data_IF_831652358626
#
_entry.id   IF_831652358626
#
_cell.length_a   1.000
_cell.length_b   1.000
_cell.length_c   1.000
_cell.angle_alpha   90.00
_cell.angle_beta   90.00
_cell.angle_gamma   90.00
#
_symmetry.space_group_name_H-M   'P 1'
#
loop_
_entity.id
_entity.type
_entity.pdbx_description
1 polymer ?
#
# COMPACT_ATOMS: atom_id res chain seq x y z
N UNK A 1 16.41 -4.95 -32.40
CA UNK A 1 17.29 -4.24 -31.25
C UNK A 1 16.90 -2.26 -31.70
N UNK A 2 15.92 -2.24 -31.12
CA UNK A 2 16.02 -0.42 -31.13
C UNK A 2 15.50 -0.04 -30.01
N UNK A 3 14.90 -0.86 -28.76
CA UNK A 3 14.02 -0.35 -27.76
C UNK A 3 14.88 0.91 -26.47
N UNK A 4 16.21 0.59 -26.38
CA UNK A 4 16.75 1.34 -25.73
C UNK A 4 16.96 2.78 -25.61
N UNK A 5 16.86 3.08 -26.50
CA UNK A 5 16.79 4.52 -26.75
C UNK A 5 15.43 5.77 -26.54
N UNK A 6 14.51 4.72 -26.61
CA UNK A 6 13.30 5.54 -26.58
C UNK A 6 13.21 5.26 -24.55
N UNK A 7 13.45 4.49 -23.95
CA UNK A 7 13.19 4.51 -22.42
C UNK A 7 14.10 5.36 -22.01
N UNK A 8 15.10 6.00 -22.13
CA UNK A 8 16.09 6.98 -21.89
C UNK A 8 15.80 7.89 -22.02
N UNK A 9 15.20 7.79 -23.63
CA UNK A 9 14.61 9.78 -23.36
C UNK A 9 13.63 9.84 -22.39
N UNK A 10 12.54 8.73 -22.31
CA UNK A 10 11.26 9.21 -21.69
C UNK A 10 11.82 9.39 -20.15
N UNK A 11 12.72 8.86 -19.56
CA UNK A 11 13.03 8.40 -18.37
C UNK A 11 13.33 10.35 -17.78
N UNK A 12 14.61 10.37 -19.08
CA UNK A 12 14.87 12.00 -18.95
C UNK A 12 13.41 12.99 -18.91
N UNK A 13 12.67 12.71 -19.89
CA UNK A 13 11.73 13.81 -19.58
C UNK A 13 10.98 13.67 -19.02
N UNK A 14 10.30 12.43 -18.17
CA UNK A 14 10.21 12.69 -16.92
C UNK A 14 10.45 12.83 -15.52
N UNK A 15 11.89 12.93 -15.67
CA UNK A 15 12.77 13.47 -14.87
C UNK A 15 12.61 14.98 -14.91
N UNK A 16 12.56 15.53 -16.06
CA UNK A 16 12.63 17.24 -16.22
C UNK A 16 11.17 17.59 -15.92
N UNK A 17 10.13 17.28 -16.11
CA UNK A 17 8.85 17.04 -15.31
C UNK A 17 8.77 17.19 -14.48
N UNK A 18 9.44 15.85 -13.32
CA UNK A 18 9.17 16.06 -11.82
C UNK A 18 10.31 17.38 -11.23
N UNK A 19 11.87 17.59 -11.89
CA UNK A 19 12.38 18.51 -11.56
C UNK A 19 11.60 20.26 -11.53
N UNK A 20 10.80 20.36 -12.49
CA UNK A 20 10.13 21.61 -12.68
C UNK A 20 8.61 21.25 -11.91
N UNK A 21 8.41 20.53 -11.41
CA UNK A 21 7.11 20.32 -10.15
C UNK A 21 8.06 20.77 -8.97
N UNK A 22 8.74 20.42 -8.99
CA UNK A 22 9.34 20.43 -7.23
C UNK A 22 9.97 21.77 -7.23
N UNK A 23 10.01 22.43 -8.35
CA UNK A 23 10.42 24.06 -8.17
C UNK A 23 9.37 25.06 -8.48
N UNK A 24 7.98 24.69 -8.82
CA UNK A 24 6.73 25.16 -9.13
C UNK A 24 5.89 24.80 -8.11
N UNK A 25 5.48 23.37 -7.49
CA UNK A 25 4.51 23.09 -6.96
C UNK A 25 3.57 23.05 -7.75
N UNK A 26 3.57 23.38 -9.08
CA UNK A 26 2.14 23.10 -10.38
C UNK A 26 1.73 21.32 -10.49
N UNK A 27 1.19 21.14 -9.94
CA UNK A 27 0.50 19.76 -10.05
C UNK A 27 -0.38 19.71 -11.31
N UNK A 28 -0.86 20.51 -12.00
CA UNK A 28 -1.94 20.73 -13.32
C UNK A 28 -0.64 20.73 -14.33
N UNK A 29 0.31 21.32 -14.24
CA UNK A 29 1.62 21.08 -15.49
C UNK A 29 2.32 19.91 -15.47
N UNK A 30 2.35 19.54 -14.20
CA UNK A 30 3.23 17.94 -14.03
C UNK A 30 2.28 16.76 -14.86
N UNK A 31 0.65 16.82 -14.57
CA UNK A 31 -0.08 15.63 -14.87
C UNK A 31 -0.64 16.22 -16.93
N UNK A 32 -0.65 17.31 -16.72
CA UNK A 32 -0.37 17.38 -18.42
C UNK A 32 0.53 17.13 -19.23
N UNK A 33 1.96 17.18 -18.64
CA UNK A 33 2.99 16.82 -18.87
C UNK A 33 3.07 15.44 -19.40
N UNK A 34 3.04 14.85 -18.34
CA UNK A 34 2.85 13.48 -17.60
C UNK A 34 2.27 12.57 -18.92
N UNK A 35 0.86 13.33 -19.12
CA UNK A 35 -0.20 12.34 -19.81
C UNK A 35 0.50 12.75 -21.43
N UNK A 36 1.27 14.13 -21.72
CA UNK A 36 1.73 14.11 -22.93
C UNK A 36 2.73 12.86 -23.49
N UNK A 37 4.02 12.49 -22.21
CA UNK A 37 4.64 11.82 -22.37
C UNK A 37 4.38 10.31 -22.13
N UNK A 38 2.81 9.47 -21.48
CA UNK A 38 2.30 8.80 -21.89
C UNK A 38 1.61 8.04 -22.88
N UNK A 39 1.44 9.09 -23.48
CA UNK A 39 0.86 8.78 -25.32
C UNK A 39 1.71 8.33 -26.02
N UNK A 40 1.05 6.84 -26.51
CA UNK A 40 1.96 5.90 -27.32
C UNK A 40 2.93 5.66 -26.50
N UNK A 41 3.45 5.51 -25.37
CA UNK A 41 4.71 5.02 -24.47
C UNK A 41 4.20 3.62 -24.27
N UNK A 42 5.36 2.61 -24.04
CA UNK A 42 5.07 0.91 -23.85
C UNK A 42 5.28 1.49 -22.43
N UNK A 43 4.41 -0.01 -21.51
CA UNK A 43 4.22 0.13 -20.26
C UNK A 43 5.72 -0.42 -19.99
N UNK A 44 6.47 -0.83 -20.30
CA UNK A 44 7.85 -1.13 -19.79
C UNK A 44 8.55 0.24 -19.31
N UNK A 45 8.45 1.17 -20.94
CA UNK A 45 9.33 2.35 -20.41
C UNK A 45 8.27 3.54 -19.32
N UNK A 46 7.11 3.15 -19.39
CA UNK A 46 6.31 4.10 -18.34
C UNK A 46 6.83 3.64 -16.82
N UNK A 47 6.83 2.42 -16.82
CA UNK A 47 7.16 1.05 -15.62
C UNK A 47 8.36 2.17 -15.07
N UNK A 48 9.88 1.80 -15.80
CA UNK A 48 11.25 1.82 -15.62
C UNK A 48 11.35 3.71 -15.27
N UNK A 49 10.59 4.58 -16.03
CA UNK A 49 10.74 6.14 -16.15
C UNK A 49 9.54 6.85 -14.64
N UNK A 50 9.10 5.73 -13.99
CA UNK A 50 7.81 5.98 -12.79
C UNK A 50 8.83 5.44 -11.90
N UNK A 51 9.81 4.47 -11.58
CA UNK A 51 10.17 3.86 -10.58
C UNK A 51 11.18 4.42 -9.47
N UNK A 52 12.07 5.68 -9.84
CA UNK A 52 12.68 6.27 -9.28
C UNK A 52 11.38 7.48 -8.22
N UNK A 53 10.15 7.89 -8.96
CA UNK A 53 9.50 8.04 -8.28
C UNK A 53 7.98 7.41 -7.98
N UNK A 54 8.20 6.19 -7.08
CA UNK A 54 7.43 5.55 -6.76
C UNK A 54 6.56 5.88 -5.76
N UNK A 55 7.17 6.84 -5.29
CA UNK A 55 7.06 7.66 -3.79
C UNK A 55 5.92 8.82 -3.90
N UNK A 56 5.89 9.46 -5.01
CA UNK A 56 5.33 10.74 -5.35
C UNK A 56 3.84 10.07 -5.93
N UNK A 57 2.84 10.13 -5.51
CA UNK A 57 1.61 9.75 -5.93
C UNK A 57 0.87 10.29 -7.34
N UNK A 58 1.27 11.74 -7.31
CA UNK A 58 1.14 13.33 -8.69
C UNK A 58 2.26 12.46 -9.74
N UNK A 59 3.06 11.77 -9.14
CA UNK A 59 4.30 11.26 -10.85
C UNK A 59 3.61 9.75 -11.31
N UNK A 60 3.76 9.27 -9.91
CA UNK A 60 3.39 7.39 -9.96
C UNK A 60 1.73 7.09 -10.51
N UNK A 61 1.04 7.55 -10.04
CA UNK A 61 -0.47 7.89 -10.10
C UNK A 61 -0.56 7.64 -12.21
N UNK A 62 -0.20 9.17 -12.62
CA UNK A 62 -0.31 8.91 -14.23
C UNK A 62 -0.14 8.32 -15.06
N UNK A 63 1.14 7.77 -14.34
CA UNK A 63 2.29 7.13 -15.47
C UNK A 63 2.06 5.32 -14.99
N UNK A 64 1.15 5.19 -14.55
CA UNK A 64 0.29 3.72 -14.04
C UNK A 64 -0.94 3.57 -13.91
N UNK A 65 -1.78 4.68 -14.51
CA UNK A 65 -3.00 4.65 -15.17
C UNK A 65 -2.74 4.33 -16.38
N UNK A 66 -1.84 4.45 -16.88
CA UNK A 66 -1.67 4.11 -18.54
C UNK A 66 -1.09 2.42 -18.57
N UNK A 67 -0.24 2.27 -17.73
CA UNK A 67 0.45 0.80 -17.52
C UNK A 67 -0.42 0.12 -17.37
N UNK A 68 -1.75 0.29 -15.98
CA UNK A 68 -2.48 -0.35 -16.35
C UNK A 68 -3.89 -0.88 -16.93
N UNK A 69 -3.93 0.47 -17.80
CA UNK A 69 -4.36 0.48 -19.19
C UNK A 69 -4.21 -0.94 -20.26
N UNK A 70 -3.10 -0.38 -20.45
CA UNK A 70 -1.88 -1.91 -21.34
C UNK A 70 -1.93 -2.94 -20.88
N UNK A 71 -1.92 -3.31 -19.40
CA UNK A 71 -1.88 -4.30 -18.31
C UNK A 71 -2.64 -4.94 -17.46
N UNK A 72 -3.84 -4.76 -17.71
CA UNK A 72 -4.93 -4.48 -16.72
C UNK A 72 -5.37 -6.00 -15.37
N UNK A 73 -3.98 -6.89 -16.32
CA UNK A 73 -3.42 -7.98 -15.36
C UNK A 73 -2.33 -8.07 -14.57
N UNK A 74 -1.39 -7.07 -14.53
CA UNK A 74 -0.63 -6.46 -13.57
C UNK A 74 -0.48 -6.23 -12.33
N UNK A 75 -0.46 -7.33 -11.57
CA UNK A 75 -0.61 -6.99 -10.08
C UNK A 75 0.28 -6.13 -9.51
N UNK A 76 1.44 -6.12 -10.03
CA UNK A 76 2.35 -5.08 -9.33
C UNK A 76 1.72 -3.53 -10.11
N UNK A 77 1.68 -3.94 -11.07
CA UNK A 77 1.12 -2.07 -11.70
C UNK A 77 -0.11 -1.83 -10.93
N UNK A 78 -0.83 -2.76 -10.97
CA UNK A 78 -2.48 -2.70 -9.94
C UNK A 78 -2.25 -1.81 -8.25
N UNK A 79 -1.18 -2.81 -7.91
CA UNK A 79 -0.72 -2.65 -6.34
C UNK A 79 -0.08 -0.67 -6.37
N UNK A 80 1.16 -0.39 -7.24
CA UNK A 80 1.06 0.65 -7.35
C UNK A 80 0.30 1.80 -7.81
N UNK A 81 -0.42 1.85 -8.57
CA UNK A 81 -1.68 2.46 -9.14
C UNK A 81 -2.84 2.78 -7.87
N UNK A 82 -2.65 1.64 -6.60
CA UNK A 82 -3.77 1.06 -5.93
C UNK A 82 -2.76 2.15 -4.84
N UNK A 83 -1.78 2.26 -4.47
CA UNK A 83 -0.50 2.76 -3.42
C UNK A 83 -1.05 3.99 -3.63
N UNK A 84 -0.49 4.29 -4.42
CA UNK A 84 -0.70 5.83 -5.29
C UNK A 84 -2.19 6.72 -5.47
N UNK A 85 -3.04 5.97 -5.45
CA UNK A 85 -4.75 6.27 -5.00
C UNK A 85 -4.65 6.74 -3.77
N UNK A 86 -4.39 5.48 -2.68
CA UNK A 86 -4.68 5.72 -1.51
C UNK A 86 -3.97 6.90 -1.00
N UNK A 87 -2.57 7.32 -1.24
CA UNK A 87 -1.54 8.56 -0.69
C UNK A 87 -2.48 9.77 -1.30
N UNK A 88 -3.36 9.66 -2.52
CA UNK A 88 -3.50 10.95 -3.05
C UNK A 88 -5.01 11.21 -2.40
N UNK A 89 -5.58 9.91 -1.57
CA UNK A 89 -7.37 10.67 -1.20
C UNK A 89 -8.39 10.30 -1.85
N UNK A 90 -8.09 9.40 -3.01
CA UNK A 90 -9.10 8.75 -4.08
C UNK A 90 -10.08 8.06 -4.05
N UNK A 91 -9.90 7.51 -2.01
CA UNK A 91 -10.55 6.93 -0.97
C UNK A 91 -10.75 5.11 -1.58
N UNK A 92 -11.49 4.83 -0.35
CA UNK A 92 -11.10 3.28 -0.58
C UNK A 92 -11.61 2.24 -1.40
N UNK A 93 -12.88 2.91 -2.07
CA UNK A 93 -13.66 1.72 -3.17
C UNK A 93 -12.91 1.80 -4.05
N UNK A 94 -12.35 2.80 -4.29
CA UNK A 94 -11.06 2.37 -5.72
C UNK A 94 -10.15 1.78 -5.53
N UNK A 95 -9.67 1.69 -4.52
CA UNK A 95 -8.43 0.80 -3.64
C UNK A 95 -8.66 -0.31 -3.36
N UNK A 96 -9.34 -0.39 -3.23
CA UNK A 96 -9.83 -1.80 -3.15
C UNK A 96 -10.53 -2.44 -4.02
N UNK A 97 -11.00 -1.95 -4.81
CA UNK A 97 -11.08 -2.60 -6.53
C UNK A 97 -9.90 -2.84 -6.92
N UNK A 98 -9.15 -2.05 -7.20
CA UNK A 98 -7.90 -2.05 -7.62
C UNK A 98 -6.69 -3.18 -7.09
N UNK A 99 -7.28 -3.50 -5.43
CA UNK A 99 -6.36 -4.44 -4.57
C UNK A 99 -6.93 -5.79 -4.96
N UNK A 100 -8.28 -5.49 -4.78
CA UNK A 100 -9.42 -6.88 -5.57
C UNK A 100 -8.68 -7.49 -7.01
N UNK A 101 -8.30 -7.07 -8.16
CA UNK A 101 -8.00 -6.94 -9.52
C UNK A 101 -6.37 -7.54 -8.71
N UNK A 102 -6.13 -7.10 -8.12
CA UNK A 102 -4.33 -7.34 -7.77
C UNK A 102 -4.14 -8.54 -7.31
N UNK A 103 -5.17 -8.75 -6.38
CA UNK A 103 -5.00 -10.78 -5.71
C UNK A 103 -5.84 -11.72 -7.38
N UNK A 104 -6.32 -10.60 -7.53
CA UNK A 104 -7.12 -12.24 -8.85
C UNK A 104 -5.29 -12.58 -9.37
N UNK A 105 -5.31 -11.41 -10.23
CA UNK A 105 -3.77 -11.62 -10.92
C UNK A 105 -2.63 -11.91 -10.28
N UNK A 106 -2.54 -12.04 -9.36
CA UNK A 106 -1.62 -13.06 -8.56
C UNK A 106 -2.01 -12.91 -6.99
N UNK A 107 -2.33 -14.03 -6.43
CA UNK A 107 -2.92 -14.06 -5.28
C UNK A 107 -1.28 -14.32 -4.54
N UNK A 108 -0.25 -14.28 -4.77
CA UNK A 108 0.82 -13.80 -3.98
C UNK A 108 1.31 -13.05 -3.50
N UNK A 109 0.69 -11.79 -3.82
CA UNK A 109 1.42 -10.39 -3.78
C UNK A 109 1.36 -10.09 -3.07
N UNK A 110 1.79 -10.15 -1.82
CA UNK A 110 1.26 -9.09 -0.18
C UNK A 110 0.73 -7.66 -0.40
N UNK A 111 1.53 -7.20 -1.37
CA UNK A 111 0.90 -5.84 -1.17
C UNK A 111 -0.25 -5.68 -1.52
N UNK A 112 -0.69 -6.37 -2.75
CA UNK A 112 -2.35 -6.15 -3.20
C UNK A 112 -3.28 -6.77 -1.77
N UNK A 113 -2.68 -7.71 -1.22
CA UNK A 113 -3.24 -7.90 0.46
C UNK A 113 -3.46 -6.89 0.86
N UNK A 114 -2.26 -6.35 1.64
CA UNK A 114 -2.51 -5.08 2.26
C UNK A 114 -3.25 -4.23 2.01
N UNK A 115 -3.78 -4.02 0.80
CA UNK A 115 -4.14 -2.28 0.17
C UNK A 115 -5.58 -2.97 0.48
N UNK A 116 -6.04 -4.08 0.20
CA UNK A 116 -7.25 -5.03 0.12
C UNK A 116 -7.76 -4.78 1.81
N UNK A 117 -6.70 -5.19 2.60
CA UNK A 117 -7.64 -4.80 3.98
C UNK A 117 -7.35 -3.46 4.84
N UNK A 118 -6.64 -2.52 4.09
CA UNK A 118 -6.19 -1.47 4.38
C UNK A 118 -7.78 -0.57 3.94
N UNK A 119 -8.22 -0.79 2.76
CA UNK A 119 -9.05 0.15 1.71
C UNK A 119 -10.65 -0.32 2.80
N UNK A 120 -10.78 -1.48 3.45
CA UNK A 120 -12.22 -2.10 4.43
C UNK A 120 -12.36 -0.96 5.29
N UNK A 121 -13.69 -0.22 4.94
CA UNK A 121 -13.78 0.89 5.94
C UNK A 121 -14.28 0.69 7.72
N UNK A 122 -14.69 -0.66 7.33
CA UNK A 122 -15.94 -1.13 8.26
C UNK A 122 -14.39 -1.43 9.64
N UNK A 123 -14.55 -0.90 11.04
CA UNK A 123 -13.51 -1.43 11.82
C UNK A 123 -13.88 -2.89 11.82
N UNK A 124 -14.54 -3.69 12.20
CA UNK A 124 -14.85 -4.86 12.41
C UNK A 124 -14.67 -6.08 11.32
N UNK A 125 -14.96 -5.79 10.22
CA UNK A 125 -14.23 -6.22 8.82
C UNK A 125 -13.10 -6.26 8.23
N UNK A 126 -12.34 -4.98 8.38
CA UNK A 126 -11.04 -4.91 8.79
C UNK A 126 -10.11 -5.37 9.45
N UNK A 127 -10.56 -6.15 10.42
CA UNK A 127 -9.65 -6.55 11.56
C UNK A 127 -10.05 -7.67 11.13
N UNK A 128 -10.86 -8.21 10.73
CA UNK A 128 -10.58 -9.81 10.19
C UNK A 128 -10.25 -9.92 8.61
N UNK A 129 -9.96 -8.68 7.67
CA UNK A 129 -9.21 -8.50 6.68
C UNK A 129 -7.84 -8.91 6.80
N UNK A 130 -7.44 -8.35 7.83
CA UNK A 130 -6.08 -7.92 8.51
C UNK A 130 -5.55 -9.85 9.35
N UNK A 131 -6.75 -10.31 9.77
CA UNK A 131 -6.83 -11.72 10.12
C UNK A 131 -6.48 -12.80 8.94
N UNK A 132 -7.01 -12.65 7.80
CA UNK A 132 -6.89 -13.10 6.71
C UNK A 132 -5.68 -13.02 6.20
N UNK A 133 -4.90 -11.90 6.35
CA UNK A 133 -3.74 -11.63 5.79
C UNK A 133 -2.66 -12.44 6.60
N UNK A 134 -2.69 -12.51 7.67
CA UNK A 134 -1.69 -13.07 9.24
C UNK A 134 -2.27 -14.31 8.40
N UNK A 135 -2.97 -15.14 8.25
CA UNK A 135 -2.82 -16.54 8.01
C UNK A 135 -2.31 -16.83 6.46
N UNK A 136 -2.37 -15.46 5.67
CA UNK A 136 -1.99 -16.23 4.37
C UNK A 136 -0.08 -15.99 4.24
N UNK A 137 0.25 -14.95 4.87
CA UNK A 137 1.60 -14.68 5.16
C UNK A 137 1.62 -14.54 6.60
N UNK A 138 2.53 -15.98 7.22
CA UNK A 138 2.95 -16.20 8.80
C UNK A 138 3.78 -15.69 9.45
N UNK A 139 4.33 -15.14 8.29
CA UNK A 139 5.69 -14.18 8.50
C UNK A 139 5.87 -12.66 8.15
N UNK A 140 4.59 -12.64 8.12
CA UNK A 140 4.39 -10.59 7.68
C UNK A 140 4.15 -10.06 9.16
N UNK A 141 5.33 -9.85 9.57
CA UNK A 141 5.49 -9.16 11.02
C UNK A 141 4.52 -7.88 10.91
N UNK A 142 4.49 -7.08 9.45
CA UNK A 142 3.75 -5.67 9.33
C UNK A 142 1.99 -6.24 9.57
N UNK A 143 2.02 -7.25 8.89
CA UNK A 143 0.53 -7.59 8.46
C UNK A 143 -0.27 -8.02 10.28
N UNK A 144 0.74 -8.53 11.11
CA UNK A 144 0.27 -8.79 12.22
C UNK A 144 0.63 -7.55 13.23
N UNK A 145 1.31 -6.56 13.04
CA UNK A 145 1.15 -5.62 13.58
C UNK A 145 0.05 -4.32 13.27
N UNK A 146 -0.49 -4.45 12.25
CA UNK A 146 -1.51 -4.16 11.76
C UNK A 146 -2.59 -4.85 12.45
N UNK A 147 -2.89 -6.33 12.39
CA UNK A 147 -3.91 -6.98 13.04
C UNK A 147 -3.96 -6.62 14.13
N UNK A 148 -2.67 -6.77 15.07
CA UNK A 148 -3.10 -6.52 16.32
C UNK A 148 -3.40 -4.72 17.11
N UNK A 149 -3.15 -3.74 16.01
CA UNK A 149 -3.80 -2.47 15.77
C UNK A 149 -4.92 -2.51 16.46
N UNK A 150 -5.85 -3.06 14.59
CA UNK A 150 -6.79 -2.79 14.79
C UNK A 150 -7.45 -3.82 15.62
N UNK A 151 -7.16 -4.68 15.89
CA UNK A 151 -8.28 -5.63 17.06
C UNK A 151 -8.31 -4.78 18.34
N UNK A 152 -6.95 -4.28 19.00
CA UNK A 152 -7.04 -3.31 20.18
C UNK A 152 -7.86 -2.36 20.00
N UNK A 153 -8.14 -1.51 18.58
CA UNK A 153 -8.76 -0.13 18.14
C UNK A 153 -10.17 -0.91 18.06
N UNK A 154 -10.65 -2.00 17.40
CA UNK A 154 -11.79 -2.79 17.53
C UNK A 154 -12.29 -3.17 19.14
N UNK A 155 -11.92 -3.71 19.77
CA UNK A 155 -12.01 -3.55 21.22
C UNK A 155 -12.14 -2.40 22.14
N UNK A 156 -11.65 -1.66 21.86
CA UNK A 156 -11.85 -0.40 22.89
C UNK A 156 -12.88 0.34 22.05
N UNK A 157 -13.42 0.64 21.16
CA UNK A 157 -14.76 1.24 20.52
C UNK A 157 -15.89 0.51 20.41
N UNK A 158 -15.89 -0.79 20.78
CA UNK A 158 -17.08 -1.82 20.58
C UNK A 158 -17.11 -2.35 21.68
N UNK A 159 -16.56 -2.62 23.46
CA UNK A 159 -16.19 -3.25 24.16
C UNK A 159 -16.17 -4.43 23.62
N UNK A 160 -15.26 -4.81 22.36
CA UNK A 160 -15.29 -6.40 22.34
C UNK A 160 -14.00 -7.03 22.76
N UNK A 161 -14.67 -7.86 23.45
CA UNK A 161 -13.49 -9.15 24.42
C UNK A 161 -12.69 -9.68 23.36
N UNK A 162 -13.61 -10.30 22.21
CA UNK A 162 -12.88 -11.04 21.54
C UNK A 162 -11.75 -10.35 20.78
N UNK A 163 -11.81 -9.21 20.61
CA UNK A 163 -11.07 -8.35 19.73
C UNK A 163 -10.13 -8.25 20.69
N UNK A 164 -10.03 -7.95 21.65
CA UNK A 164 -9.16 -7.68 23.36
C UNK A 164 -8.43 -8.87 23.07
N UNK A 165 -8.75 -10.44 23.07
CA UNK A 165 -7.78 -11.48 23.13
C UNK A 165 -7.28 -11.77 21.97
N UNK A 166 -7.92 -11.20 20.74
CA UNK A 166 -6.84 -11.26 19.77
C UNK A 166 -5.62 -10.50 19.24
N UNK A 167 -6.01 -9.55 20.10
CA UNK A 167 -5.26 -8.47 19.89
C UNK A 167 -3.41 -8.73 20.85
N UNK A 168 -4.01 -8.95 22.17
CA UNK A 168 -3.32 -9.28 23.08
C UNK A 168 -2.82 -10.52 22.37
N UNK A 169 -2.92 -11.57 22.31
CA UNK A 169 -2.19 -13.23 21.32
C UNK A 169 -1.38 -12.56 20.33
N UNK A 170 -1.90 -11.61 19.54
CA UNK A 170 -0.92 -11.47 18.50
C UNK A 170 0.40 -10.54 19.08
N UNK A 171 0.29 -9.20 19.62
CA UNK A 171 1.29 -8.30 20.28
C UNK A 171 2.02 -9.61 21.09
N UNK A 172 1.78 -10.62 21.75
CA UNK A 172 2.77 -11.65 22.41
C UNK A 172 3.12 -12.37 21.17
N UNK A 173 2.81 -12.63 20.18
CA UNK A 173 3.56 -13.53 19.05
C UNK A 173 4.66 -12.32 18.47
N UNK A 174 4.49 -10.76 18.32
CA UNK A 174 5.53 -10.14 17.68
C UNK A 174 6.65 -10.08 18.77
N UNK A 175 6.11 -10.04 20.12
CA UNK A 175 7.01 -9.67 20.98
C UNK A 175 7.99 -10.83 21.05
N UNK A 176 7.13 -12.30 21.28
CA UNK A 176 8.21 -13.59 20.67
C UNK A 176 9.45 -13.51 19.66
N UNK A 177 9.19 -12.57 18.30
CA UNK A 177 9.50 -12.39 17.40
C UNK A 177 10.70 -11.43 17.40
N UNK A 178 10.90 -10.66 17.56
CA UNK A 178 11.32 -9.04 18.17
C UNK A 178 12.68 -9.83 19.07
N UNK A 179 13.98 -9.29 18.31
CA UNK A 179 14.80 -9.16 18.99
C UNK A 179 15.61 -7.56 19.48
N UNK A 180 14.83 -7.15 18.99
CA UNK A 180 15.23 -5.52 18.92
C UNK A 180 14.81 -4.49 20.25
N UNK A 181 15.59 -3.93 20.88
CA UNK A 181 15.03 -3.67 21.97
C UNK A 181 13.92 -2.35 22.39
N UNK A 182 13.99 -1.54 21.39
CA UNK A 182 13.38 -0.69 21.45
C UNK A 182 11.73 -1.43 20.86
N UNK A 183 11.14 -2.09 19.89
CA UNK A 183 10.21 -2.75 19.34
C UNK A 183 9.85 -3.99 21.18
N UNK A 184 10.34 -4.08 21.35
CA UNK A 184 10.29 -5.37 22.69
C UNK A 184 9.67 -4.41 23.81
N UNK A 185 10.59 -3.06 23.65
CA UNK A 185 9.95 -2.20 25.14
C UNK A 185 8.20 -1.66 24.40
N UNK A 186 8.32 -1.70 23.30
CA UNK A 186 6.78 -1.44 22.99
C UNK A 186 5.98 -2.12 23.25
N UNK A 187 6.16 -3.43 22.32
CA UNK A 187 5.14 -4.32 22.77
C UNK A 187 4.94 -5.24 24.27
N UNK A 188 5.97 -5.09 24.82
CA UNK A 188 5.48 -5.07 26.45
C UNK A 188 4.79 -3.93 27.33
N UNK A 189 5.07 -2.49 26.59
CA UNK A 189 4.00 -1.74 27.42
C UNK A 189 2.43 -1.79 26.82
N UNK A 190 2.38 -1.79 25.11
CA UNK A 190 1.19 -1.90 24.98
C UNK A 190 0.25 -3.32 25.64
N UNK A 191 1.31 -4.69 25.96
CA UNK A 191 0.76 -5.83 26.31
C UNK A 191 0.25 -5.98 27.79
N UNK A 192 1.37 -4.32 28.50
CA UNK A 192 0.25 -4.26 30.10
C UNK A 192 -0.81 -3.32 29.97
N UNK A 193 -0.61 -2.45 28.93
CA UNK A 193 -1.80 -1.75 28.68
C UNK A 193 -3.56 -2.37 28.70
N UNK A 194 -3.00 -3.11 28.00
CA UNK A 194 -4.45 -3.86 26.95
C UNK A 194 -4.86 -5.09 27.94
N UNK A 195 -4.06 -5.92 28.59
CA UNK A 195 -4.53 -6.63 29.82
C UNK A 195 -4.76 -6.16 31.01
N UNK A 196 -4.60 -4.80 31.25
CA UNK A 196 -5.32 -3.91 32.49
C UNK A 196 -6.93 -3.41 32.14
N UNK A 197 -7.53 -3.16 30.47
CA UNK A 197 -8.50 -2.71 30.01
C UNK A 197 -9.46 -3.80 31.10
N UNK A 198 -10.60 -3.14 30.69
CA UNK A 198 -12.30 -3.13 31.43
C UNK A 198 -12.65 -2.90 30.67
N UNK A 199 -13.70 -3.93 29.58
CA UNK A 199 -14.17 -2.94 28.71
C UNK A 199 -15.80 -3.45 29.03
#
# INVERSE_FOLDING_TARGET
MPHTSHTLDLSAAVADAVARYEAQADVVALHTRLAELADGADADALIAAAAPYAQIPEVAGPLYERVVQQRPHDARALVVLANAYWLHGRGPDVVGELATRAIAADPTNRGAWHLWALAESDPRQRTARWHQVTKRFPQDFLAKALLADNAASLAGAEHDDEALVLAIATYEELLANTDVPEQRGALENALKTLRGWKL
#
